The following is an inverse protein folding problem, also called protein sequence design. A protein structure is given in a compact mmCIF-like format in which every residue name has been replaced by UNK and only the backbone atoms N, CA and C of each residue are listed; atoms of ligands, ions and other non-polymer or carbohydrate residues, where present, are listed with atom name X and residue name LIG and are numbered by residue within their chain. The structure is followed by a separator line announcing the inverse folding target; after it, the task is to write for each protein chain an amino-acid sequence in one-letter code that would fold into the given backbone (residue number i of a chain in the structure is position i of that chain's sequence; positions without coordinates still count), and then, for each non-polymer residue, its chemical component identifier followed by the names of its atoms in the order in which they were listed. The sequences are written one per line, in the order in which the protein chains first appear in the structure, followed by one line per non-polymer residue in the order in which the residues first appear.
data_IF_847625879253
#
_entry.id   IF_847625879253
#
_cell.length_a   1.000
_cell.length_b   1.000
_cell.length_c   1.000
_cell.angle_alpha   90.00
_cell.angle_beta   90.00
_cell.angle_gamma   90.00
#
_symmetry.space_group_name_H-M   'P 1'
#
loop_
_entity.id
_entity.type
_entity.pdbx_description
1 polymer ?
#
# COMPACT_ATOMS: atom_id res chain seq x y z
N UNK A 1 0.63 7.72 12.20
CA UNK A 1 -0.42 6.54 12.19
C UNK A 1 -0.36 5.57 12.97
N UNK A 2 -1.61 4.89 13.78
CA UNK A 2 -1.06 4.09 14.70
C UNK A 2 -1.55 2.58 13.96
N UNK A 3 -0.28 1.38 14.38
CA UNK A 3 -0.77 0.15 13.77
C UNK A 3 -2.23 -0.70 13.68
N UNK A 4 -3.09 -0.15 14.72
CA UNK A 4 -3.95 -0.32 14.40
C UNK A 4 -5.10 -0.09 13.09
N UNK A 5 -4.82 1.50 12.89
CA UNK A 5 -4.88 1.95 11.94
C UNK A 5 -4.83 1.60 10.33
N UNK A 6 -3.57 1.52 10.07
CA UNK A 6 -3.44 0.57 9.28
C UNK A 6 -3.27 -0.84 9.17
N UNK A 7 -3.63 -1.62 10.12
CA UNK A 7 -4.37 -2.95 10.19
C UNK A 7 -5.43 -2.76 9.66
N UNK A 8 -6.26 -1.67 9.97
CA UNK A 8 -7.86 -1.66 9.88
C UNK A 8 -8.04 -1.45 7.80
N UNK A 9 -7.40 -0.26 7.73
CA UNK A 9 -7.34 0.20 6.58
C UNK A 9 -6.81 -1.08 5.12
N UNK A 10 -5.92 -1.82 5.93
CA UNK A 10 -5.36 -2.47 5.07
C UNK A 10 -6.32 -3.58 5.00
N UNK A 11 -6.69 -4.38 5.92
CA UNK A 11 -7.80 -5.32 5.94
C UNK A 11 -9.11 -4.94 4.72
N UNK A 12 -9.48 -3.68 5.56
CA UNK A 12 -10.52 -3.11 4.40
C UNK A 12 -10.22 -3.09 2.74
N UNK A 13 -8.76 -2.63 2.38
CA UNK A 13 -8.41 -2.81 1.25
C UNK A 13 -8.51 -4.00 0.54
N UNK A 14 -7.99 -5.24 1.24
CA UNK A 14 -8.14 -6.70 0.97
C UNK A 14 -9.46 -6.92 0.40
N UNK A 15 -10.57 -6.66 1.11
CA UNK A 15 -12.14 -6.73 0.95
C UNK A 15 -12.47 -6.26 0.02
N UNK A 16 -12.11 -5.00 -0.38
CA UNK A 16 -12.31 -4.17 -1.64
C UNK A 16 -11.90 -4.28 -2.88
N UNK A 17 -10.68 -5.29 -2.96
CA UNK A 17 -9.56 -5.96 -3.67
C UNK A 17 -10.33 -7.16 -4.60
N UNK A 18 -10.41 -8.12 -3.27
CA UNK A 18 -10.98 -9.54 -3.36
C UNK A 18 -11.94 -9.85 -4.51
N UNK A 19 -12.70 -8.66 -4.76
CA UNK A 19 -13.81 -8.73 -6.34
C UNK A 19 -13.49 -8.97 -7.29
N UNK A 20 -12.22 -8.14 -7.63
CA UNK A 20 -11.17 -8.18 -8.53
C UNK A 20 -10.45 -9.25 -8.96
N UNK A 21 -10.19 -10.01 -7.95
CA UNK A 21 -9.25 -10.98 -8.07
C UNK A 21 -10.22 -12.47 -8.45
N UNK A 22 -8.92 -12.99 -9.75
CA UNK A 22 -9.49 -14.51 -9.90
C UNK A 22 -9.64 -15.38 -9.09
N UNK A 23 -10.47 -16.63 -8.96
CA UNK A 23 -11.00 -17.57 -8.01
C UNK A 23 -9.33 -18.16 -7.54
N UNK A 24 -9.05 -18.40 -6.18
CA UNK A 24 -7.94 -19.54 -5.94
C UNK A 24 -7.17 -18.06 -5.49
N UNK A 25 -7.08 -16.91 -5.58
CA UNK A 25 -5.84 -15.74 -5.44
C UNK A 25 -5.98 -15.32 -3.74
N UNK A 26 -5.33 -15.32 -3.16
CA UNK A 26 -4.97 -14.94 -1.81
C UNK A 26 -4.44 -13.19 -1.85
N UNK A 27 -4.32 -12.56 -0.22
CA UNK A 27 -3.56 -11.40 -0.61
C UNK A 27 -2.67 -11.53 1.02
N UNK A 28 -1.59 -11.53 0.82
CA UNK A 28 -0.58 -10.98 1.68
C UNK A 28 -0.69 -9.71 1.90
N UNK A 29 -0.34 -8.96 3.11
CA UNK A 29 -0.22 -8.07 3.67
C UNK A 29 0.99 -7.63 4.64
N UNK A 30 1.73 -6.81 3.93
CA UNK A 30 3.17 -6.42 5.18
C UNK A 30 3.12 -5.35 5.56
N UNK A 31 2.71 -4.05 6.47
CA UNK A 31 2.06 -3.23 7.03
C UNK A 31 3.61 -2.79 7.44
N UNK A 32 4.20 -1.95 7.29
CA UNK A 32 5.18 -0.95 7.35
C UNK A 32 5.15 0.12 7.94
N UNK A 33 5.13 0.59 9.53
CA UNK A 33 4.51 1.90 10.15
C UNK A 33 5.74 2.59 10.09
N UNK A 34 5.28 3.82 9.96
CA UNK A 34 6.39 5.31 9.98
C UNK A 34 6.23 5.74 11.34
N UNK A 35 7.31 6.44 12.20
CA UNK A 35 7.32 7.16 13.30
C UNK A 35 6.53 8.79 12.71
N UNK A 36 7.30 9.21 12.09
CA UNK A 36 6.92 10.70 12.02
C UNK A 36 5.71 11.00 10.99
N UNK A 37 4.90 10.74 9.50
CA UNK A 37 3.99 10.81 9.11
C UNK A 37 3.92 9.17 8.29
N UNK A 38 2.33 8.96 8.23
CA UNK A 38 2.07 8.22 7.05
C UNK A 38 2.10 6.89 7.40
N UNK A 39 2.32 6.14 6.47
CA UNK A 39 3.04 4.73 6.37
C UNK A 39 2.99 4.31 5.24
N UNK A 40 3.61 2.93 4.93
CA UNK A 40 3.63 2.03 3.85
C UNK A 40 2.48 0.64 4.24
N UNK A 41 2.12 0.00 3.20
CA UNK A 41 1.29 -1.28 3.31
C UNK A 41 1.88 -1.67 1.50
N UNK A 42 2.14 -2.80 1.81
CA UNK A 42 2.56 -3.67 0.55
C UNK A 42 1.43 -5.14 0.75
N UNK A 43 0.91 -5.20 -0.40
CA UNK A 43 -0.11 -6.39 -1.06
C UNK A 43 0.21 -7.87 -1.97
N UNK A 44 0.89 -8.18 -1.41
CA UNK A 44 1.14 -9.33 -2.27
C UNK A 44 -0.20 -10.22 -2.73
N UNK A 45 -0.28 -10.39 -4.73
CA UNK A 45 -1.69 -10.92 -4.53
C UNK A 45 -0.63 -12.43 -5.41
N UNK A 46 -1.16 -13.70 -4.53
CA UNK A 46 -0.66 -15.08 -4.95
C UNK A 46 -1.72 -15.92 -4.68
N UNK A 47 -1.14 -17.34 -5.00
CA UNK A 47 -1.92 -18.14 -4.72
C UNK A 47 -1.70 -19.08 -3.21
N UNK A 48 -1.19 -18.39 -2.71
CA UNK A 48 -0.37 -18.81 -1.17
C UNK A 48 -1.64 -18.46 -0.40
N UNK A 49 -1.21 -18.40 0.79
CA UNK A 49 -1.87 -18.42 2.23
C UNK A 49 -2.55 -16.57 2.36
N UNK A 50 -3.34 -16.29 3.24
CA UNK A 50 -3.66 -14.79 3.51
C UNK A 50 -2.44 -14.68 4.95
N UNK A 51 -1.29 -13.87 4.50
CA UNK A 51 -0.45 -13.61 5.62
C UNK A 51 -1.24 -12.44 5.98
N UNK A 52 -0.97 -11.55 7.25
CA UNK A 52 -0.43 -10.54 7.82
C UNK A 52 0.62 -10.12 8.42
N UNK A 53 1.94 -9.74 8.16
CA UNK A 53 3.08 -8.88 8.99
C UNK A 53 3.12 -7.44 9.04
N UNK A 54 3.29 -7.50 10.10
CA UNK A 54 3.45 -6.15 10.50
C UNK A 54 4.98 -5.95 11.22
N UNK A 55 5.80 -5.30 10.54
CA UNK A 55 7.46 -4.38 10.51
C UNK A 55 7.55 -3.83 12.06
N UNK A 56 8.76 -3.53 12.30
CA UNK A 56 9.15 -2.67 13.17
C UNK A 56 8.86 -0.80 12.70
N UNK A 57 8.37 -0.07 13.50
CA UNK A 57 8.60 1.10 12.75
C UNK A 57 9.73 1.63 12.12
N UNK A 58 9.68 2.43 10.92
CA UNK A 58 10.70 3.07 9.99
C UNK A 58 10.67 4.54 10.98
N UNK A 59 12.11 5.24 10.98
CA UNK A 59 11.55 6.53 11.31
C UNK A 59 10.96 7.52 10.37
N UNK A 60 11.10 7.11 9.18
CA UNK A 60 10.50 8.31 7.99
C UNK A 60 10.10 7.35 6.91
N UNK A 61 9.02 7.84 5.89
CA UNK A 61 8.54 7.33 4.89
C UNK A 61 9.57 6.75 3.61
N UNK A 62 10.71 7.78 3.37
CA UNK A 62 11.44 7.42 2.27
C UNK A 62 12.64 6.51 3.17
N UNK A 63 12.92 6.30 3.99
CA UNK A 63 13.41 5.32 4.84
C UNK A 63 12.67 4.34 4.50
N UNK A 64 11.35 3.83 4.78
CA UNK A 64 10.50 2.41 4.66
C UNK A 64 10.65 2.31 3.10
N UNK A 65 10.84 3.63 2.31
CA UNK A 65 10.25 2.93 0.54
C UNK A 65 11.63 2.50 0.19
N UNK A 66 12.83 3.41 1.02
CA UNK A 66 13.89 3.03 -0.26
C UNK A 66 14.55 1.35 0.29
N UNK A 67 14.01 0.70 1.48
CA UNK A 67 14.46 -0.12 1.93
C UNK A 67 13.53 -1.17 0.96
N UNK A 68 12.15 -1.02 0.47
CA UNK A 68 10.90 -1.89 0.09
C UNK A 68 11.24 -1.94 -1.22
N UNK A 69 11.89 -0.87 -1.91
CA UNK A 69 11.58 -0.46 -2.83
C UNK A 69 12.72 0.46 -3.89
N UNK A 70 14.15 0.04 -3.68
CA UNK A 70 15.31 0.66 -4.23
C UNK A 70 15.29 1.04 -5.18
N UNK A 71 14.49 0.67 -6.27
CA UNK A 71 14.40 0.94 -7.76
C UNK A 71 13.29 1.74 -7.64
N UNK A 72 12.54 2.22 -6.93
CA UNK A 72 11.38 3.40 -6.68
C UNK A 72 12.40 4.71 -6.71
N UNK A 73 13.60 4.77 -5.85
CA UNK A 73 14.45 6.13 -5.78
C UNK A 73 15.10 5.49 -6.81
N UNK A 74 15.26 6.10 -8.03
CA UNK A 74 16.46 6.20 -8.83
C UNK A 74 16.63 7.93 -8.74
N UNK A 75 17.45 8.34 -7.73
CA UNK A 75 17.83 9.57 -7.25
C UNK A 75 18.17 9.55 -6.08
N UNK A 76 18.85 10.85 -6.09
CA UNK A 76 19.19 11.48 -4.47
C UNK A 76 18.15 11.10 -3.59
N UNK A 77 18.12 10.16 -2.54
CA UNK A 77 16.84 9.97 -1.96
C UNK A 77 16.58 10.81 -1.30
N UNK A 78 17.45 11.97 -0.89
CA UNK A 78 17.18 12.39 0.69
C UNK A 78 15.81 13.71 0.02
N UNK A 79 15.51 13.90 -1.08
CA UNK A 79 14.76 15.17 -1.92
C UNK A 79 13.39 14.04 -2.33
N UNK A 80 13.09 12.95 -1.77
CA UNK A 80 11.74 12.46 -2.50
C UNK A 80 10.82 13.00 -1.38
N UNK A 81 10.18 13.92 -1.16
CA UNK A 81 8.93 14.36 -0.72
C UNK A 81 7.63 13.45 -1.23
N UNK A 82 7.35 12.75 -0.38
CA UNK A 82 6.31 11.94 -0.72
C UNK A 82 4.59 13.03 0.15
N UNK A 83 3.45 13.35 -0.73
CA UNK A 83 2.16 13.58 -0.27
C UNK A 83 1.17 12.74 -0.79
N UNK A 84 0.38 12.81 0.19
CA UNK A 84 -1.50 12.71 0.10
C UNK A 84 -0.84 11.01 -0.07
N UNK A 85 -1.75 10.43 -0.88
CA UNK A 85 -1.34 9.09 -1.21
C UNK A 85 -1.39 8.59 -2.80
N UNK A 86 -0.10 7.91 -2.59
CA UNK A 86 0.78 7.45 -3.46
C UNK A 86 -0.18 6.03 -3.60
N UNK A 87 -0.38 4.96 -4.76
CA UNK A 87 -0.31 3.92 -5.41
C UNK A 87 0.32 3.70 -6.43
N UNK A 88 1.21 2.43 -6.14
CA UNK A 88 1.55 1.70 -7.29
C UNK A 88 1.49 0.35 -7.30
N UNK A 89 1.52 -0.20 -8.67
CA UNK A 89 1.80 -1.90 -8.59
C UNK A 89 2.53 -2.06 -9.56
N UNK A 90 3.25 -3.51 -8.97
CA UNK A 90 3.80 -4.08 -9.74
C UNK A 90 3.43 -5.50 -9.49
N UNK A 91 3.00 -6.12 -10.83
CA UNK A 91 3.10 -7.54 -11.17
C UNK A 91 2.04 -7.62 -10.38
N UNK A 92 2.20 -9.00 -9.50
CA UNK A 92 1.27 -9.18 -8.50
C UNK A 92 1.63 -8.30 -6.82
N UNK A 93 2.19 -6.85 -7.01
CA UNK A 93 2.52 -6.42 -5.85
C UNK A 93 1.37 -5.08 -5.84
N UNK A 94 0.73 -4.90 -5.16
CA UNK A 94 0.08 -3.18 -5.02
C UNK A 94 1.37 -2.63 -3.59
N UNK A 95 1.74 -1.60 -3.82
CA UNK A 95 2.47 -0.52 -2.72
C UNK A 95 1.49 0.71 -2.89
N UNK A 96 1.16 0.81 -1.40
CA UNK A 96 0.22 1.70 -0.49
C UNK A 96 1.10 2.65 -0.14
N UNK A 97 1.90 4.26 -0.58
CA UNK A 97 2.30 5.00 0.29
C UNK A 97 1.48 6.06 0.80
N UNK A 98 1.28 6.90 2.04
CA UNK A 98 0.23 7.77 2.33
C UNK A 98 1.13 8.25 2.97
N UNK A 99 1.16 9.85 2.70
CA UNK A 99 2.10 10.79 3.37
C UNK A 99 1.14 11.76 4.55
N UNK A 100 0.53 11.32 5.32
CA UNK A 100 -0.19 12.01 5.83
C UNK A 100 -0.66 10.82 7.05
N UNK A 101 -0.96 11.65 8.28
CA UNK A 101 -1.79 10.67 9.82
C UNK A 101 -2.92 11.36 10.11
N UNK A 102 -3.94 11.67 8.78
CA UNK A 102 -5.29 11.50 8.78
C UNK A 102 -6.08 10.67 9.28
N UNK A 103 -7.06 10.54 9.55
CA UNK A 103 -7.95 9.50 10.06
C UNK A 103 -9.04 9.32 8.88
N UNK A 104 -9.31 10.41 7.98
CA UNK A 104 -10.01 10.09 7.10
C UNK A 104 -8.93 9.84 5.96
N UNK A 105 -7.49 9.76 5.62
CA UNK A 105 -6.82 9.09 4.77
C UNK A 105 -6.88 7.64 4.62
N UNK A 106 -7.28 7.06 6.48
CA UNK A 106 -6.73 5.96 7.00
C UNK A 106 -7.98 4.83 6.86
N UNK A 107 -9.28 5.59 7.13
CA UNK A 107 -10.08 4.85 6.93
C UNK A 107 -10.95 3.68 5.71
N UNK A 108 -11.98 3.49 6.05
CA UNK A 108 -12.57 2.16 5.32
C UNK A 108 -13.19 2.84 3.98
N UNK A 109 -13.58 4.12 3.62
CA UNK A 109 -14.01 4.72 2.23
C UNK A 109 -12.56 4.69 1.56
N UNK A 110 -11.44 5.71 2.51
CA UNK A 110 -10.47 5.58 1.44
C UNK A 110 -9.96 4.51 1.14
N UNK A 111 -9.86 2.81 1.47
CA UNK A 111 -9.30 2.06 1.11
C UNK A 111 -9.66 1.62 -0.03
N UNK A 112 -11.11 1.79 0.07
CA UNK A 112 -12.39 1.39 -0.98
C UNK A 112 -11.88 2.46 -2.13
N UNK A 113 -12.00 3.35 -1.79
CA UNK A 113 -11.52 4.51 -3.19
C UNK A 113 -9.90 4.16 -3.41
N UNK A 114 -8.89 3.91 -2.81
CA UNK A 114 -7.61 3.53 -3.63
C UNK A 114 -7.89 1.92 -4.15
N UNK A 115 -8.82 1.15 -4.08
CA UNK A 115 -8.67 0.05 -4.68
C UNK A 115 -9.79 0.55 -6.04
N UNK A 116 -10.09 1.08 -6.20
CA UNK A 116 -10.85 1.40 -7.63
C UNK A 116 -9.58 2.22 -8.09
N UNK A 117 -8.92 3.10 -7.97
CA UNK A 117 -8.10 3.84 -8.38
C UNK A 117 -7.27 2.87 -9.35
N UNK A 118 -6.69 1.94 -8.44
CA UNK A 118 -5.74 0.54 -8.96
C UNK A 118 -6.26 0.10 -10.01
N UNK A 119 -8.13 -0.25 -9.59
CA UNK A 119 -8.39 -1.56 -10.61
C UNK A 119 -8.74 -0.45 -11.95
N UNK A 120 -8.88 0.79 -12.05
CA UNK A 120 -9.09 1.49 -12.85
C UNK A 120 -7.75 1.68 -13.73
N UNK A 121 -6.83 1.85 -13.01
CA UNK A 121 -5.71 1.94 -14.20
C UNK A 121 -4.79 0.83 -14.40
N UNK A 122 -5.35 -0.24 -13.93
CA UNK A 122 -5.43 -1.72 -14.71
C UNK A 122 -6.11 -2.01 -15.55
N UNK A 123 -7.24 -1.52 -15.78
CA UNK A 123 -8.28 -1.58 -17.07
C UNK A 123 -7.82 -0.40 -18.35
N UNK A 124 -7.14 0.24 -17.90
CA UNK A 124 -6.60 1.08 -18.97
C UNK A 124 -5.43 0.60 -19.66
N UNK A 125 -4.55 0.31 -19.15
CA UNK A 125 -3.51 -0.52 -19.06
C UNK A 125 -2.94 -1.66 -20.50
N UNK A 126 -4.75 -2.46 -19.85
CA UNK A 126 -5.08 -3.57 -21.10
C UNK A 126 -5.66 -3.04 -22.23
N UNK A 127 -5.74 -1.78 -22.73
CA UNK A 127 -6.47 -1.32 -23.59
C UNK A 127 -5.67 -0.61 -24.89
N UNK A 128 -4.42 -0.09 -24.21
CA UNK A 128 -3.36 0.49 -24.85
C UNK A 128 -2.55 -0.31 -25.36
#
# INVERSE_FOLDING_TARGET
MKEKELRRYGRRFISALYPYLKKNYSVEMDIYPTVSEGGVLEFNINQKSNRVRVHEPFRTLSTAISELRPNFIQGNSDRVEFGGTNLFMDNNKVLVVKADNEPSSWNNRAAADDVRKIVASFAEQKNG
#
